data_IF_307218760755
#
_entry.id   IF_307218760755
#
_cell.length_a   1.000
_cell.length_b   1.000
_cell.length_c   1.000
_cell.angle_alpha   90.00
_cell.angle_beta   90.00
_cell.angle_gamma   90.00
#
_symmetry.space_group_name_H-M   'P 1'
#
loop_
_entity.id
_entity.type
_entity.pdbx_description
1 polymer ?
#
# COMPACT_ATOMS: atom_id res chain seq x y z
N UNK A 1 -33.70 19.81 -18.03
CA UNK A 1 -32.21 20.24 -17.90
C UNK A 1 -31.18 19.91 -18.65
N UNK A 2 -30.21 20.36 -19.26
CA UNK A 2 -28.61 20.16 -19.92
C UNK A 2 -28.02 19.20 -18.99
N UNK A 3 -27.99 17.55 -19.71
CA UNK A 3 -27.23 17.05 -18.96
C UNK A 3 -25.43 17.28 -19.22
N UNK A 4 -25.02 17.47 -17.97
CA UNK A 4 -23.04 18.38 -17.73
C UNK A 4 -22.14 17.30 -18.26
N UNK A 5 -21.53 17.37 -18.52
CA UNK A 5 -20.40 16.51 -18.83
C UNK A 5 -20.00 15.84 -17.42
N UNK A 6 -20.02 16.63 -16.31
CA UNK A 6 -19.51 16.05 -14.86
C UNK A 6 -19.98 14.92 -15.14
N UNK A 7 -21.40 14.94 -15.08
CA UNK A 7 -22.11 13.42 -14.98
C UNK A 7 -22.09 12.15 -16.12
N UNK A 8 -20.97 12.27 -16.27
CA UNK A 8 -20.47 11.02 -17.42
C UNK A 8 -18.99 10.74 -16.94
N UNK A 9 -19.11 11.23 -15.82
CA UNK A 9 -17.51 11.05 -15.03
C UNK A 9 -17.60 11.66 -13.52
N UNK A 10 -17.96 9.71 -12.72
CA UNK A 10 -18.50 10.21 -11.31
C UNK A 10 -17.04 10.10 -10.97
N UNK A 11 -18.07 10.68 -9.17
CA UNK A 11 -16.42 10.69 -7.93
C UNK A 11 -17.02 9.61 -6.96
N UNK A 12 -16.82 8.50 -7.49
CA UNK A 12 -16.95 7.03 -6.14
C UNK A 12 -16.06 7.12 -5.65
N UNK A 13 -15.29 8.30 -4.71
CA UNK A 13 -14.34 7.59 -3.66
C UNK A 13 -14.55 5.88 -3.45
N UNK A 14 -13.19 5.61 -2.79
CA UNK A 14 -13.05 3.72 -2.43
C UNK A 14 -14.04 3.30 -3.62
N UNK A 15 -13.87 3.55 -4.73
CA UNK A 15 -13.96 2.22 -5.61
C UNK A 15 -13.16 1.79 -6.61
N UNK A 16 -13.06 0.57 -7.13
CA UNK A 16 -11.83 -0.08 -7.90
C UNK A 16 -12.89 0.28 -9.00
N UNK A 17 -12.53 0.00 -10.49
CA UNK A 17 -13.08 -0.15 -11.79
C UNK A 17 -11.82 -0.81 -12.50
N UNK A 18 -12.25 -1.97 -12.89
CA UNK A 18 -11.87 -3.04 -13.60
C UNK A 18 -12.44 -3.42 -14.68
N UNK A 19 -11.14 -3.05 -16.00
CA UNK A 19 -11.22 -3.05 -17.57
C UNK A 19 -10.79 -4.54 -17.91
N UNK A 20 -11.74 -5.11 -18.55
CA UNK A 20 -11.18 -6.14 -19.35
C UNK A 20 -10.81 -6.09 -20.51
N UNK A 21 -9.21 -6.37 -21.35
CA UNK A 21 -9.31 -5.61 -22.93
C UNK A 21 -8.97 -7.18 -23.20
N UNK A 22 -9.37 -7.10 -24.38
CA UNK A 22 -9.53 -7.91 -25.57
C UNK A 22 -8.90 -7.71 -26.63
N UNK A 23 -8.35 -8.81 -27.83
CA UNK A 23 -7.49 -9.01 -28.81
C UNK A 23 -5.57 -8.54 -28.02
N UNK A 24 -5.81 -7.95 -26.70
CA UNK A 24 -4.89 -7.84 -26.28
C UNK A 24 -4.70 -7.75 -24.85
N UNK A 25 -3.74 -8.39 -23.93
CA UNK A 25 -3.96 -8.82 -22.36
C UNK A 25 -3.63 -7.27 -21.71
N UNK A 26 -2.40 -6.46 -22.52
CA UNK A 26 -2.01 -5.26 -21.98
C UNK A 26 -2.60 -4.26 -21.85
N UNK A 27 -3.87 -3.92 -22.34
CA UNK A 27 -5.13 -3.25 -22.47
C UNK A 27 -5.54 -3.59 -21.48
N UNK A 28 -5.42 -4.37 -20.13
CA UNK A 28 -6.26 -4.87 -18.94
C UNK A 28 -5.59 -3.89 -18.36
N UNK A 29 -6.58 -2.86 -17.41
CA UNK A 29 -6.50 -2.07 -16.49
C UNK A 29 -7.16 -1.85 -15.44
N UNK A 30 -6.97 -1.26 -14.08
CA UNK A 30 -7.20 -1.10 -13.00
C UNK A 30 -7.77 0.26 -12.77
N UNK A 31 -8.76 0.96 -12.80
CA UNK A 31 -8.69 2.67 -12.50
C UNK A 31 -9.20 2.79 -11.30
N UNK A 32 -8.71 3.83 -10.13
CA UNK A 32 -8.86 4.45 -8.93
C UNK A 32 -9.26 5.60 -8.63
N UNK A 33 -9.62 6.58 -7.86
CA UNK A 33 -9.08 7.84 -7.56
C UNK A 33 -8.35 7.79 -6.33
N UNK A 34 -7.24 8.22 -6.53
CA UNK A 34 -6.22 8.65 -5.27
C UNK A 34 -6.82 10.03 -4.40
N UNK A 35 -7.01 11.08 -4.73
CA UNK A 35 -7.31 12.26 -4.10
C UNK A 35 -8.58 12.97 -5.26
N UNK A 36 -8.57 13.75 -4.77
CA UNK A 36 -9.77 15.05 -5.14
C UNK A 36 -10.23 16.06 -4.50
N UNK A 37 -10.45 17.06 -5.32
CA UNK A 37 -11.06 18.67 -4.26
C UNK A 37 -12.08 19.19 -5.69
N UNK A 38 -12.90 19.48 -4.72
CA UNK A 38 -13.46 20.81 -5.39
C UNK A 38 -13.70 20.17 -6.97
N UNK A 39 -12.46 20.99 -7.89
CA UNK A 39 -12.87 21.04 -8.99
C UNK A 39 -11.70 19.87 -9.40
N UNK A 40 -10.95 19.39 -9.48
CA UNK A 40 -10.17 18.36 -9.61
C UNK A 40 -10.54 16.87 -9.16
N UNK A 41 -9.74 16.19 -9.54
CA UNK A 41 -10.16 14.49 -9.30
C UNK A 41 -8.51 13.87 -10.06
N UNK A 42 -7.94 13.31 -9.26
CA UNK A 42 -6.93 12.65 -10.00
C UNK A 42 -6.71 10.84 -9.17
N UNK A 43 -6.66 10.53 -10.76
CA UNK A 43 -7.69 9.25 -11.01
C UNK A 43 -5.92 8.58 -11.76
N UNK A 44 -5.84 7.43 -11.40
CA UNK A 44 -4.91 6.07 -11.01
C UNK A 44 -5.06 5.47 -11.95
N UNK A 45 -4.25 5.02 -13.38
CA UNK A 45 -4.55 3.62 -14.06
C UNK A 45 -3.75 2.91 -13.82
N UNK A 46 -3.76 1.41 -13.59
CA UNK A 46 -3.00 0.55 -13.41
C UNK A 46 -2.97 -1.14 -14.35
N UNK A 47 -1.83 -1.24 -15.33
CA UNK A 47 -2.19 -1.81 -15.75
C UNK A 47 -1.45 -3.14 -15.76
N UNK A 48 -0.94 -3.47 -14.19
CA UNK A 48 0.06 -4.46 -13.72
C UNK A 48 1.41 -3.81 -14.05
N UNK A 49 1.83 -3.64 -15.03
CA UNK A 49 3.35 -3.36 -15.59
C UNK A 49 3.48 -1.93 -15.12
N UNK A 50 2.61 -1.07 -15.35
CA UNK A 50 2.69 0.63 -15.33
C UNK A 50 1.52 1.24 -14.58
N UNK A 51 1.99 2.19 -13.66
CA UNK A 51 0.81 3.26 -13.06
C UNK A 51 0.73 4.68 -13.32
N UNK A 52 0.16 4.89 -14.02
CA UNK A 52 -0.11 5.87 -14.42
C UNK A 52 -1.16 7.05 -14.01
N UNK A 53 -0.97 8.12 -13.76
CA UNK A 53 -2.09 8.93 -12.83
C UNK A 53 -2.29 10.11 -13.41
N UNK A 54 -3.52 10.48 -13.81
CA UNK A 54 -4.19 11.50 -14.89
C UNK A 54 -4.96 12.35 -13.74
N UNK A 55 -4.50 13.86 -14.47
CA UNK A 55 -5.43 14.79 -13.54
C UNK A 55 -6.57 15.47 -14.20
N UNK A 56 -8.03 14.97 -13.57
CA UNK A 56 -8.87 16.02 -14.24
C UNK A 56 -9.30 16.94 -13.88
N UNK A 57 -9.76 18.16 -14.35
CA UNK A 57 -9.99 19.62 -13.80
C UNK A 57 -12.00 19.61 -14.24
N UNK A 58 -12.46 19.77 -13.59
CA UNK A 58 -14.05 20.45 -14.34
C UNK A 58 -14.03 21.99 -13.71
N UNK A 59 -14.53 22.40 -15.66
CA UNK A 59 -14.27 23.02 -15.89
C UNK A 59 -15.74 23.41 -16.76
N UNK A 60 -16.02 25.17 -16.75
CA UNK A 60 -17.47 25.28 -17.44
C UNK A 60 -17.67 24.68 -18.32
N UNK A 61 -15.99 24.66 -19.30
CA UNK A 61 -16.46 24.19 -20.80
C UNK A 61 -16.29 22.34 -21.13
N UNK A 62 -16.14 21.86 -19.59
CA UNK A 62 -16.09 20.49 -19.42
C UNK A 62 -15.04 19.78 -19.03
N UNK A 63 -15.00 18.50 -19.12
CA UNK A 63 -14.14 17.49 -18.04
C UNK A 63 -12.62 17.97 -19.45
N UNK A 64 -11.29 18.32 -18.42
CA UNK A 64 -10.46 18.43 -19.14
C UNK A 64 -9.02 18.04 -18.22
N UNK A 65 -8.39 17.06 -19.17
CA UNK A 65 -6.97 16.20 -18.87
C UNK A 65 -6.06 17.71 -18.07
N UNK A 66 -5.80 17.72 -17.33
CA UNK A 66 -4.81 19.31 -16.67
C UNK A 66 -3.40 18.28 -16.63
N UNK A 67 -3.36 17.39 -16.19
CA UNK A 67 -2.39 16.67 -15.68
C UNK A 67 -1.86 15.48 -15.77
N UNK A 68 -0.51 14.96 -16.24
CA UNK A 68 -0.36 13.64 -16.34
C UNK A 68 1.08 13.17 -15.71
N UNK A 69 0.93 11.83 -15.40
CA UNK A 69 2.41 11.08 -15.34
C UNK A 69 1.95 9.91 -15.54
N UNK A 70 3.34 9.31 -15.79
CA UNK A 70 3.45 8.10 -15.90
C UNK A 70 4.55 7.27 -15.22
N UNK A 71 4.38 6.19 -15.02
CA UNK A 71 4.72 5.45 -13.94
C UNK A 71 5.62 5.89 -12.97
N UNK A 72 3.97 6.32 -12.40
CA UNK A 72 3.68 6.88 -10.74
C UNK A 72 3.38 5.72 -9.48
N UNK A 73 4.59 5.21 -8.92
CA UNK A 73 4.26 3.75 -8.54
C UNK A 73 4.07 3.92 -6.72
N UNK A 74 3.68 5.43 -6.71
CA UNK A 74 3.23 5.87 -4.98
C UNK A 74 1.89 6.57 -5.42
N UNK A 75 1.32 6.17 -3.96
CA UNK A 75 0.22 7.24 -3.74
C UNK A 75 0.63 8.26 -3.16
N UNK A 76 0.49 9.39 -3.97
CA UNK A 76 1.10 10.78 -3.86
C UNK A 76 -0.12 11.75 -4.34
N UNK A 77 -0.36 12.95 -3.81
CA UNK A 77 -1.67 14.17 -4.20
C UNK A 77 -0.56 14.90 -5.19
N UNK A 78 -1.19 15.32 -6.77
CA UNK A 78 -0.41 15.90 -7.52
C UNK A 78 -1.87 16.95 -7.93
N UNK A 79 -2.54 17.01 -6.95
CA UNK A 79 -3.57 18.16 -7.51
C UNK A 79 -3.06 19.47 -7.74
N UNK A 80 -2.20 19.63 -6.60
CA UNK A 80 -1.30 21.09 -7.15
C UNK A 80 -0.36 21.06 -7.99
N UNK A 81 -0.03 20.03 -8.40
CA UNK A 81 0.78 20.23 -9.33
C UNK A 81 0.78 21.29 -11.06
N UNK A 82 1.46 22.14 -11.21
CA UNK A 82 1.33 22.69 -12.39
C UNK A 82 0.76 21.76 -13.60
N UNK A 83 -0.30 22.32 -14.37
CA UNK A 83 -0.79 21.67 -15.83
C UNK A 83 0.52 21.24 -16.77
N UNK A 84 0.30 20.13 -17.00
CA UNK A 84 1.33 19.88 -17.73
C UNK A 84 0.54 19.42 -19.44
N UNK A 85 -0.98 19.07 -19.44
CA UNK A 85 -1.76 18.58 -20.37
C UNK A 85 -3.07 19.52 -20.28
N UNK A 86 -3.26 19.58 -21.56
CA UNK A 86 -4.73 20.92 -21.92
C UNK A 86 -5.50 19.73 -22.91
N UNK A 87 -6.29 19.26 -22.47
CA UNK A 87 -7.41 18.25 -23.35
C UNK A 87 -8.44 17.96 -22.69
N UNK A 88 -9.02 18.72 -23.46
CA UNK A 88 -10.90 18.01 -22.73
C UNK A 88 -10.99 16.51 -23.23
N UNK A 89 -11.87 16.28 -22.60
CA UNK A 89 -11.85 14.36 -22.28
C UNK A 89 -13.57 14.77 -22.36
N UNK A 90 -14.34 15.65 -22.13
CA UNK A 90 -15.70 15.52 -22.65
C UNK A 90 -15.83 17.10 -22.72
N UNK A 91 -15.97 17.86 -23.93
CA UNK A 91 -16.65 19.37 -23.74
C UNK A 91 -17.98 19.64 -24.21
N UNK A 92 -18.56 20.39 -23.21
CA UNK A 92 -19.59 21.23 -23.50
C UNK A 92 -19.99 22.20 -24.36
N UNK A 93 -21.33 22.15 -24.85
CA UNK A 93 -22.20 21.49 -24.65
C UNK A 93 -22.19 20.28 -24.84
N UNK A 94 -22.74 19.13 -24.28
CA UNK A 94 -23.10 18.11 -24.66
C UNK A 94 -23.68 17.55 -25.62
N UNK A 95 -23.76 18.12 -27.16
CA UNK A 95 -24.43 17.42 -28.16
C UNK A 95 -24.14 16.86 -29.03
N UNK A 96 -24.49 16.09 -29.97
CA UNK A 96 -23.95 15.69 -31.16
C UNK A 96 -23.55 16.40 -32.41
N UNK A 97 -22.22 15.97 -32.63
CA UNK A 97 -21.27 16.31 -33.84
C UNK A 97 -20.42 18.08 -32.57
N UNK A 98 -20.40 17.94 -32.09
CA UNK A 98 -19.98 18.68 -31.07
C UNK A 98 -18.35 18.59 -30.91
N UNK A 99 -17.39 19.26 -31.62
CA UNK A 99 -15.83 18.65 -32.18
C UNK A 99 -14.99 19.78 -31.64
N UNK A 100 -13.99 19.32 -31.15
CA UNK A 100 -12.52 19.81 -30.79
C UNK A 100 -11.56 19.39 -31.09
N UNK A 101 -10.15 20.16 -30.87
CA UNK A 101 -9.00 19.24 -31.64
C UNK A 101 -7.96 19.26 -29.90
N UNK A 102 -7.45 17.93 -30.13
CA UNK A 102 -6.43 17.99 -28.56
C UNK A 102 -4.87 18.36 -28.66
N UNK A 103 -4.21 18.87 -28.25
CA UNK A 103 -2.62 19.53 -27.86
C UNK A 103 -1.65 18.56 -29.18
N UNK A 104 -2.03 17.55 -29.83
CA UNK A 104 -1.47 16.44 -30.62
C UNK A 104 -1.77 16.48 -31.74
N UNK A 105 -3.11 17.61 -31.93
CA UNK A 105 -3.93 17.64 -32.98
C UNK A 105 -4.73 16.54 -33.74
N UNK A 106 -4.82 15.68 -32.97
CA UNK A 106 -5.86 15.21 -32.80
C UNK A 106 -7.46 15.74 -32.83
N UNK A 107 -8.29 15.02 -33.83
CA UNK A 107 -9.79 15.63 -33.60
C UNK A 107 -10.53 14.45 -32.63
N UNK A 108 -11.31 15.24 -31.92
CA UNK A 108 -12.51 14.76 -30.61
C UNK A 108 -14.02 14.69 -31.25
N UNK A 109 -14.73 14.23 -30.73
CA UNK A 109 -16.25 14.31 -31.56
C UNK A 109 -17.29 13.65 -30.69
N UNK A 110 -17.91 14.52 -30.35
CA UNK A 110 -19.76 13.79 -29.69
C UNK A 110 -20.33 12.93 -30.97
N UNK A 111 -20.35 11.61 -31.21
CA UNK A 111 -20.89 11.21 -32.00
C UNK A 111 -22.23 11.04 -31.90
N UNK A 112 -22.71 10.54 -30.76
CA UNK A 112 -24.10 10.19 -30.14
C UNK A 112 -24.10 10.46 -28.86
N UNK A 113 -25.07 11.05 -28.27
CA UNK A 113 -25.54 11.23 -27.23
C UNK A 113 -26.64 10.24 -26.01
N UNK A 114 -27.13 9.39 -26.82
CA UNK A 114 -28.03 8.16 -26.42
C UNK A 114 -27.97 7.01 -27.28
N UNK A 115 -26.69 6.50 -27.05
CA UNK A 115 -26.96 4.81 -27.80
C UNK A 115 -26.62 4.16 -26.91
N UNK A 116 -27.46 2.87 -27.48
CA UNK A 116 -27.23 1.16 -26.32
C UNK A 116 -25.89 1.15 -26.60
N UNK A 117 -25.17 0.64 -25.51
CA UNK A 117 -24.05 -0.15 -25.92
C UNK A 117 -24.10 -1.52 -25.30
N UNK A 118 -23.43 -2.25 -25.65
CA UNK A 118 -23.35 -4.14 -24.88
C UNK A 118 -22.01 -4.10 -24.57
N UNK A 119 -21.78 -4.77 -23.47
CA UNK A 119 -20.52 -4.99 -23.53
C UNK A 119 -20.26 -6.64 -23.24
N UNK A 120 -19.51 -7.63 -22.94
CA UNK A 120 -19.60 -8.85 -22.19
C UNK A 120 -20.34 -9.31 -21.10
N UNK A 121 -20.39 -7.70 -20.42
CA UNK A 121 -20.58 -7.79 -19.03
C UNK A 121 -21.95 -7.68 -18.35
N UNK A 122 -22.37 -6.05 -19.15
CA UNK A 122 -23.63 -5.37 -18.92
C UNK A 122 -23.80 -4.77 -20.13
N UNK A 123 -25.30 -4.51 -20.31
CA UNK A 123 -26.19 -3.85 -21.60
C UNK A 123 -26.49 -2.08 -20.91
N UNK A 124 -25.59 -1.34 -21.23
CA UNK A 124 -26.03 0.26 -20.79
C UNK A 124 -27.13 0.45 -21.92
N UNK A 125 -28.53 0.82 -21.27
CA UNK A 125 -29.68 1.73 -22.58
C UNK A 125 -29.36 2.84 -23.19
N UNK A 126 -28.45 3.56 -22.81
CA UNK A 126 -27.97 5.00 -23.02
C UNK A 126 -26.64 4.89 -22.94
N UNK A 127 -25.65 5.33 -23.59
CA UNK A 127 -24.54 6.08 -23.44
C UNK A 127 -23.66 7.21 -24.72
N UNK A 128 -23.16 8.12 -24.24
CA UNK A 128 -22.45 9.23 -25.01
C UNK A 128 -21.39 8.32 -25.35
N UNK A 129 -21.13 8.91 -27.02
CA UNK A 129 -20.02 7.88 -27.85
C UNK A 129 -19.18 9.38 -28.16
N UNK A 130 -18.24 8.69 -27.80
CA UNK A 130 -16.72 10.01 -28.43
C UNK A 130 -15.55 9.64 -29.26
N UNK A 131 -15.78 9.87 -30.92
CA UNK A 131 -14.61 9.36 -31.67
C UNK A 131 -13.46 10.27 -31.66
N UNK A 132 -12.42 9.73 -31.41
CA UNK A 132 -11.17 10.65 -31.56
C UNK A 132 -10.18 10.16 -32.96
N UNK A 133 -10.20 11.06 -33.67
CA UNK A 133 -8.98 10.19 -35.20
C UNK A 133 -7.71 10.92 -35.03
N UNK A 134 -6.65 10.38 -34.90
CA UNK A 134 -5.34 11.27 -35.15
C UNK A 134 -5.47 12.54 -36.19
N UNK A 135 -4.37 12.83 -36.29
CA UNK A 135 -3.77 14.15 -36.95
C UNK A 135 -3.59 13.69 -38.93
N UNK A 136 -3.34 12.55 -38.50
CA UNK A 136 -2.71 11.79 -39.93
C UNK A 136 -4.23 11.11 -40.30
N UNK A 137 -5.01 10.19 -39.82
CA UNK A 137 -6.16 9.58 -40.08
C UNK A 137 -6.35 8.31 -40.10
N UNK A 138 -4.66 8.04 -39.26
CA UNK A 138 -4.15 6.63 -39.21
C UNK A 138 -4.65 5.72 -38.16
N UNK A 139 -5.45 6.13 -37.16
CA UNK A 139 -5.51 5.66 -35.76
C UNK A 139 -7.53 6.36 -35.27
N UNK A 140 -7.71 5.66 -34.49
CA UNK A 140 -9.01 6.32 -33.98
C UNK A 140 -8.98 5.49 -32.80
N UNK A 141 -9.87 6.09 -32.27
CA UNK A 141 -10.31 5.55 -30.66
C UNK A 141 -12.06 5.92 -30.76
N UNK A 142 -12.84 5.29 -30.04
CA UNK A 142 -13.88 5.14 -29.74
C UNK A 142 -14.30 5.23 -28.24
N UNK A 143 -14.72 5.94 -27.62
CA UNK A 143 -14.95 6.11 -26.06
C UNK A 143 -16.71 6.49 -26.01
N UNK A 144 -17.29 5.42 -24.61
CA UNK A 144 -18.67 5.16 -24.64
C UNK A 144 -18.41 5.62 -23.20
N UNK A 145 -19.51 6.46 -22.80
CA UNK A 145 -19.83 6.95 -21.42
C UNK A 145 -21.05 6.85 -20.62
N UNK A 146 -21.09 6.40 -19.93
CA UNK A 146 -22.03 6.19 -19.49
C UNK A 146 -22.93 7.53 -18.11
N UNK A 147 -23.80 8.07 -18.03
CA UNK A 147 -24.14 9.19 -16.34
C UNK A 147 -24.00 8.28 -15.17
N UNK A 148 -23.62 8.85 -14.56
CA UNK A 148 -23.11 8.19 -13.23
C UNK A 148 -22.47 7.14 -12.64
N UNK A 149 -21.75 6.41 -14.08
CA UNK A 149 -20.68 5.26 -14.09
C UNK A 149 -19.25 5.69 -14.47
N UNK A 150 -19.25 6.39 -15.74
CA UNK A 150 -17.62 7.15 -16.28
C UNK A 150 -17.78 6.17 -17.63
N UNK A 151 -16.35 5.95 -18.18
CA UNK A 151 -16.19 5.02 -19.25
C UNK A 151 -16.34 3.52 -18.86
N UNK A 152 -17.37 3.18 -19.87
CA UNK A 152 -17.50 1.56 -19.90
C UNK A 152 -17.26 0.36 -21.04
N UNK A 153 -16.46 1.39 -22.10
CA UNK A 153 -16.16 0.90 -23.40
C UNK A 153 -14.88 1.86 -23.98
N UNK A 154 -13.97 0.77 -24.19
CA UNK A 154 -13.01 2.16 -25.45
C UNK A 154 -12.75 1.29 -26.30
N UNK A 155 -12.91 1.67 -27.51
CA UNK A 155 -12.52 0.40 -28.83
C UNK A 155 -11.23 1.55 -29.60
N UNK A 156 -10.09 0.88 -29.71
CA UNK A 156 -8.79 1.42 -30.75
C UNK A 156 -8.16 0.64 -31.69
N UNK A 157 -8.33 1.65 -33.05
CA UNK A 157 -7.28 0.99 -34.05
C UNK A 157 -6.26 1.79 -33.90
N UNK A 158 -5.44 0.52 -33.83
CA UNK A 158 -3.65 1.10 -34.02
C UNK A 158 -3.48 0.40 -35.25
N UNK A 159 -2.85 1.00 -36.18
CA UNK A 159 -2.43 0.83 -37.64
C UNK A 159 -1.13 0.01 -37.85
N UNK A 160 -0.54 -0.64 -36.72
CA UNK A 160 0.14 -2.11 -36.64
C UNK A 160 -0.14 -2.82 -35.64
N UNK A 161 -1.15 -2.66 -35.31
CA UNK A 161 -2.01 -3.43 -33.92
C UNK A 161 -3.34 -4.14 -34.28
N UNK A 162 -4.27 -3.47 -35.31
CA UNK A 162 -5.38 -3.63 -35.62
C UNK A 162 -6.40 -2.93 -34.71
N UNK A 163 -7.26 -4.04 -34.36
CA UNK A 163 -8.61 -3.18 -33.57
C UNK A 163 -8.38 -3.95 -31.89
N UNK A 164 -8.57 -2.87 -30.73
CA UNK A 164 -8.17 -3.30 -29.87
C UNK A 164 -9.33 -2.81 -29.15
N UNK A 165 -9.86 -3.30 -27.81
CA UNK A 165 -11.22 -2.78 -27.37
C UNK A 165 -10.66 -3.04 -25.72
N UNK A 166 -11.53 -2.48 -24.39
CA UNK A 166 -11.06 -2.59 -23.36
C UNK A 166 -12.61 -2.19 -22.64
N UNK A 167 -13.11 -3.11 -21.93
CA UNK A 167 -14.62 -2.81 -21.54
C UNK A 167 -14.68 -3.19 -20.18
N UNK A 168 -15.52 -2.00 -19.23
CA UNK A 168 -15.51 -2.12 -17.95
C UNK A 168 -16.42 -3.75 -17.49
N UNK A 169 -15.61 -4.23 -16.63
CA UNK A 169 -15.96 -5.86 -16.04
C UNK A 169 -16.74 -5.96 -14.63
N UNK A 170 -16.15 -4.94 -14.03
CA UNK A 170 -16.53 -4.86 -12.50
C UNK A 170 -16.45 -3.29 -11.73
N UNK A 171 -17.36 -2.98 -11.09
CA UNK A 171 -16.95 -1.61 -9.62
C UNK A 171 -16.60 -2.61 -8.54
N UNK A 172 -15.72 -2.23 -8.01
CA UNK A 172 -15.77 -2.76 -6.70
C UNK A 172 -16.06 -1.73 -5.63
N UNK A 173 -17.02 -1.62 -5.26
CA UNK A 173 -17.08 -0.45 -4.15
C UNK A 173 -16.85 -0.68 -2.94
N UNK A 174 -16.40 0.54 -2.34
CA UNK A 174 -16.01 0.59 -0.31
C UNK A 174 -14.48 -0.51 -0.24
N UNK A 175 -13.91 0.10 -1.19
CA UNK A 175 -12.68 -0.85 -1.63
C UNK A 175 -11.40 -0.11 -0.90
N UNK A 176 -10.65 -0.64 0.02
CA UNK A 176 -8.92 0.21 0.62
C UNK A 176 -8.34 -0.32 -0.71
N UNK A 177 -7.44 0.74 -0.74
CA UNK A 177 -6.23 0.56 -1.45
C UNK A 177 -5.36 0.22 -0.64
N UNK A 178 -4.30 -0.75 -1.34
CA UNK A 178 -3.26 -1.30 -0.97
C UNK A 178 -1.41 -1.38 -1.89
N UNK A 179 -0.46 -1.05 -0.70
CA UNK A 179 0.89 -1.40 -1.06
C UNK A 179 1.73 -2.51 -0.76
N UNK A 180 2.31 -2.67 -1.35
CA UNK A 180 3.46 -3.47 -0.47
C UNK A 180 4.96 -2.94 -0.08
N UNK A 181 4.93 -2.61 0.90
CA UNK A 181 6.33 -1.67 1.64
C UNK A 181 7.44 -2.67 2.29
N UNK A 182 8.80 -2.49 1.96
CA UNK A 182 9.94 -3.24 2.49
C UNK A 182 10.01 -1.80 3.89
N UNK A 183 9.81 -2.45 4.98
CA UNK A 183 10.21 -1.68 6.02
C UNK A 183 11.55 -1.95 6.97
N UNK A 184 12.72 -1.50 6.86
CA UNK A 184 13.47 -1.59 7.91
C UNK A 184 13.58 -1.49 9.27
N UNK A 185 14.01 -2.97 9.93
CA UNK A 185 14.17 -2.05 11.26
C UNK A 185 15.56 -2.64 12.07
N UNK A 186 16.19 -2.25 12.86
CA UNK A 186 17.46 -2.69 13.66
C UNK A 186 17.07 -3.64 14.64
N UNK A 187 18.07 -4.46 15.02
CA UNK A 187 17.41 -5.91 15.86
C UNK A 187 17.84 -4.76 17.33
N UNK A 188 17.45 -5.37 18.71
CA UNK A 188 17.61 -4.91 20.10
C UNK A 188 19.39 -4.74 19.82
N UNK A 189 20.33 -5.30 19.48
CA UNK A 189 21.62 -4.74 19.78
C UNK A 189 22.02 -3.56 18.44
N UNK A 190 21.16 -3.16 18.07
CA UNK A 190 21.81 -2.37 16.53
C UNK A 190 23.13 -2.86 15.94
N UNK A 191 22.96 -4.28 15.44
CA UNK A 191 24.37 -4.79 15.02
C UNK A 191 23.64 -5.32 13.65
N UNK A 192 22.44 -5.29 13.60
CA UNK A 192 21.85 -6.07 12.05
C UNK A 192 20.58 -5.62 11.85
N UNK A 193 20.23 -4.96 10.58
CA UNK A 193 19.39 -4.49 10.11
C UNK A 193 18.45 -5.54 9.23
N UNK A 194 17.27 -5.09 9.93
CA UNK A 194 16.10 -6.68 9.15
C UNK A 194 15.34 -5.80 8.10
N UNK A 195 15.14 -6.39 7.27
CA UNK A 195 13.66 -5.89 6.57
C UNK A 195 12.39 -6.53 6.66
N UNK A 196 11.14 -6.21 6.73
CA UNK A 196 10.26 -7.32 6.87
C UNK A 196 8.87 -6.56 5.56
N UNK A 197 8.43 -7.04 5.12
CA UNK A 197 7.16 -6.71 4.16
C UNK A 197 6.29 -6.38 4.83
N UNK A 198 5.68 -5.22 4.42
CA UNK A 198 4.23 -4.41 5.11
C UNK A 198 3.31 -4.08 4.05
N UNK A 199 2.12 -4.15 4.65
CA UNK A 199 0.97 -3.46 3.90
C UNK A 199 0.73 -2.70 4.12
N UNK A 200 0.89 -1.29 3.36
CA UNK A 200 -0.02 -0.29 3.64
C UNK A 200 -0.92 -0.15 2.92
N UNK A 201 -2.21 0.20 3.68
CA UNK A 201 -3.69 0.68 3.53
C UNK A 201 -3.76 1.95 3.25
N UNK A 202 -4.83 2.44 2.65
CA UNK A 202 -4.88 4.07 2.36
C UNK A 202 -6.58 3.79 1.39
N UNK A 203 -7.28 5.27 1.88
CA UNK A 203 -8.25 4.88 0.98
C UNK A 203 -8.27 6.66 0.06
N UNK A 204 -9.25 6.83 -0.51
CA UNK A 204 -8.93 8.66 -1.45
C UNK A 204 -9.19 9.18 -0.26
N UNK A 205 -8.32 10.30 -1.10
CA UNK A 205 -7.79 11.33 0.17
C UNK A 205 -7.14 11.23 1.09
N UNK A 206 -6.60 9.88 1.61
CA UNK A 206 -5.65 9.63 2.62
C UNK A 206 -4.51 9.85 2.35
N UNK A 207 -3.45 10.48 3.02
CA UNK A 207 -2.37 10.83 3.24
C UNK A 207 -1.30 9.60 3.52
N UNK A 208 -1.03 8.62 3.17
CA UNK A 208 0.05 7.81 3.56
C UNK A 208 1.11 7.98 4.17
N UNK A 209 1.51 9.20 4.68
CA UNK A 209 2.73 9.38 5.93
C UNK A 209 1.83 9.03 7.73
N UNK A 210 0.41 8.75 7.60
CA UNK A 210 -0.08 8.25 8.70
C UNK A 210 0.04 6.77 8.73
N UNK A 211 -0.43 6.19 7.30
CA UNK A 211 0.14 4.39 7.23
C UNK A 211 1.25 4.39 7.63
N UNK A 212 2.56 4.94 6.86
CA UNK A 212 3.82 4.29 7.35
C UNK A 212 4.14 5.11 9.21
N UNK A 213 3.64 6.15 9.30
CA UNK A 213 3.86 6.50 10.89
C UNK A 213 3.72 5.27 11.84
N UNK A 214 2.42 4.62 11.64
CA UNK A 214 2.20 3.16 11.82
C UNK A 214 2.86 2.21 11.92
N UNK A 215 3.35 1.92 10.92
CA UNK A 215 4.77 1.07 10.29
C UNK A 215 6.01 1.36 10.91
N UNK A 216 6.23 2.38 11.10
CA UNK A 216 7.43 2.84 11.98
C UNK A 216 7.47 2.66 13.15
N UNK A 217 6.33 2.64 13.81
CA UNK A 217 5.97 2.72 15.24
C UNK A 217 5.99 1.16 15.35
N UNK A 218 5.71 0.67 15.08
CA UNK A 218 5.59 -0.97 14.90
C UNK A 218 6.24 -2.29 14.41
N UNK A 219 7.20 -2.56 15.39
CA UNK A 219 8.17 -3.33 14.32
C UNK A 219 7.43 -5.06 14.94
N UNK A 220 8.32 -5.91 13.76
CA UNK A 220 8.32 -7.23 14.08
C UNK A 220 8.95 -7.36 15.59
N UNK A 221 8.74 -8.69 16.21
CA UNK A 221 9.18 -9.02 17.31
C UNK A 221 10.66 -9.47 17.30
N UNK A 222 11.20 -8.91 18.40
CA UNK A 222 12.45 -8.82 18.09
C UNK A 222 13.20 -7.70 17.86
N UNK A 223 12.39 -7.08 17.02
CA UNK A 223 13.15 -5.82 16.33
C UNK A 223 12.92 -4.46 16.80
N UNK A 224 13.33 -3.50 16.87
CA UNK A 224 13.27 -2.10 17.59
C UNK A 224 12.47 -1.14 16.72
N UNK A 225 11.48 -0.64 17.40
CA UNK A 225 10.65 0.18 16.29
C UNK A 225 11.06 1.28 15.58
N UNK A 226 10.84 2.32 14.90
CA UNK A 226 12.12 3.00 14.59
C UNK A 226 11.68 4.33 15.01
N UNK A 227 10.40 4.40 15.39
CA UNK A 227 9.55 6.33 15.70
C UNK A 227 8.61 5.67 16.88
N UNK A 228 8.65 6.59 18.11
CA UNK A 228 7.69 6.26 18.81
C UNK A 228 5.82 6.69 18.81
N UNK A 229 5.12 6.27 19.92
CA UNK A 229 3.78 6.76 19.45
C UNK A 229 3.69 8.52 19.40
N UNK A 230 4.38 8.92 19.99
CA UNK A 230 4.31 10.23 20.05
C UNK A 230 5.44 11.42 19.04
N UNK A 231 5.72 10.41 17.90
CA UNK A 231 6.27 10.97 16.79
C UNK A 231 5.82 10.72 15.54
N UNK A 232 5.48 11.27 14.65
CA UNK A 232 5.17 11.25 13.40
C UNK A 232 5.57 12.06 12.51
N UNK A 233 5.22 11.61 11.13
CA UNK A 233 5.64 12.18 9.54
C UNK A 233 4.76 13.39 9.51
N UNK A 234 5.17 14.34 9.15
CA UNK A 234 4.66 15.36 8.71
C UNK A 234 4.31 15.65 7.54
N UNK A 235 5.32 15.35 6.57
CA UNK A 235 5.29 15.01 5.26
C UNK A 235 6.62 13.58 4.51
N UNK A 236 6.04 13.48 3.43
CA UNK A 236 6.66 12.51 2.97
C UNK A 236 6.47 12.37 1.35
N UNK A 237 6.97 12.29 0.37
CA UNK A 237 6.82 12.56 -1.10
C UNK A 237 8.58 12.34 -1.99
N UNK A 238 7.57 11.76 -3.15
CA UNK A 238 9.05 12.02 -4.09
C UNK A 238 8.59 13.39 -4.83
N UNK A 239 9.72 13.61 -5.87
CA UNK A 239 9.97 14.44 -6.56
C UNK A 239 10.42 14.38 -7.78
N UNK A 240 9.55 13.85 -8.53
CA UNK A 240 9.64 13.54 -10.14
C UNK A 240 11.21 14.05 -10.93
N UNK A 241 10.95 15.17 -10.64
CA UNK A 241 11.57 16.75 -11.38
C UNK A 241 12.86 16.10 -11.02
N UNK A 242 13.44 15.79 -9.95
CA UNK A 242 14.77 15.90 -9.70
C UNK A 242 15.02 14.73 -8.30
N UNK A 243 14.40 13.85 -9.02
CA UNK A 243 14.23 12.39 -8.63
C UNK A 243 14.84 12.37 -7.45
N UNK A 244 14.23 12.75 -6.10
CA UNK A 244 14.58 12.61 -4.88
C UNK A 244 13.61 12.31 -3.90
N UNK A 245 13.56 11.17 -3.24
CA UNK A 245 12.23 11.33 -2.26
C UNK A 245 12.95 12.36 -0.55
N UNK A 246 11.20 12.71 -0.38
CA UNK A 246 11.77 13.27 0.62
C UNK A 246 10.66 12.78 1.85
N UNK A 247 11.28 12.91 3.63
CA UNK A 247 10.57 13.06 4.62
C UNK A 247 11.14 13.96 5.36
N UNK A 248 9.89 13.92 6.02
CA UNK A 248 10.04 15.24 7.31
C UNK A 248 9.04 14.94 8.80
N UNK A 249 10.00 14.59 9.80
CA UNK A 249 9.60 14.35 10.86
C UNK A 249 8.86 15.31 11.98
N UNK A 250 8.14 15.33 12.82
CA UNK A 250 8.00 15.56 13.88
C UNK A 250 8.99 15.99 14.81
N UNK A 251 9.59 17.27 15.53
CA UNK A 251 10.68 17.56 16.55
C UNK A 251 10.39 16.04 17.65
N UNK A 252 9.48 15.37 17.55
CA UNK A 252 9.35 14.60 18.59
C UNK A 252 10.34 13.34 18.43
N UNK A 253 10.56 13.02 17.19
CA UNK A 253 12.13 12.58 16.88
C UNK A 253 13.13 12.76 17.59
N UNK A 254 13.97 13.98 18.18
CA UNK A 254 14.83 14.34 18.53
C UNK A 254 14.95 13.52 19.98
N UNK A 255 13.54 13.45 20.80
CA UNK A 255 14.29 12.53 21.79
C UNK A 255 14.74 11.47 21.57
N UNK A 256 14.38 10.21 20.35
CA UNK A 256 15.00 9.67 19.87
C UNK A 256 16.48 9.21 19.36
N UNK A 257 16.73 10.71 18.69
CA UNK A 257 18.25 10.87 17.93
C UNK A 257 19.35 11.49 19.08
N UNK A 258 19.01 11.74 20.08
CA UNK A 258 19.69 12.30 20.95
C UNK A 258 19.93 11.37 21.77
N UNK A 259 19.59 10.43 22.19
CA UNK A 259 19.73 9.29 23.07
C UNK A 259 21.41 8.56 22.88
N UNK A 260 21.79 8.00 21.88
CA UNK A 260 22.86 7.16 21.41
C UNK A 260 23.31 7.46 19.94
N UNK A 261 24.48 7.88 19.65
CA UNK A 261 25.37 7.96 18.24
C UNK A 261 24.65 6.90 17.37
N UNK A 262 24.91 5.62 17.69
CA UNK A 262 25.22 4.39 17.04
C UNK A 262 23.29 4.19 16.58
N UNK A 263 22.66 4.45 17.79
CA UNK A 263 21.17 4.34 17.89
C UNK A 263 20.41 5.06 16.18
N UNK A 264 21.02 6.41 16.35
CA UNK A 264 20.93 7.74 15.56
C UNK A 264 21.58 7.03 14.33
N UNK A 265 22.34 6.98 14.21
CA UNK A 265 22.85 5.98 12.48
C UNK A 265 22.21 5.17 12.47
N UNK A 266 22.19 4.00 13.02
CA UNK A 266 21.25 3.00 12.95
C UNK A 266 19.76 3.25 12.08
N UNK A 267 19.19 4.48 12.99
CA UNK A 267 17.69 5.49 12.95
C UNK A 267 17.88 5.46 11.15
N UNK A 268 19.00 6.28 10.87
CA UNK A 268 18.64 7.10 9.74
C UNK A 268 18.74 5.76 8.20
N UNK A 269 19.60 4.55 8.60
CA UNK A 269 20.47 3.60 7.94
C UNK A 269 18.56 3.09 7.45
N UNK A 270 18.44 2.49 8.58
CA UNK A 270 16.67 2.17 7.87
C UNK A 270 15.59 2.85 7.72
N UNK A 271 15.77 4.46 7.79
CA UNK A 271 15.10 4.94 6.76
C UNK A 271 15.29 5.61 5.52
N UNK A 272 16.95 5.14 5.46
CA UNK A 272 17.42 5.59 3.87
C UNK A 272 16.49 4.02 3.16
N UNK A 273 17.09 2.95 4.00
CA UNK A 273 16.76 2.26 2.65
C UNK A 273 15.25 1.56 2.71
N UNK A 274 14.52 2.27 3.86
CA UNK A 274 13.21 1.95 3.55
C UNK A 274 12.73 3.12 2.55
N UNK A 275 13.19 3.95 2.57
CA UNK A 275 12.51 5.14 1.52
C UNK A 275 13.51 4.76 0.24
N UNK A 276 14.77 4.00 -0.04
CA UNK A 276 15.41 3.75 -1.25
C UNK A 276 14.66 3.05 -1.91
N UNK A 277 14.03 1.83 -1.14
CA UNK A 277 13.32 0.94 -1.68
C UNK A 277 12.08 1.38 -1.93
N UNK A 278 11.39 1.96 -1.24
CA UNK A 278 9.88 2.61 -1.73
C UNK A 278 9.90 3.16 -2.84
N UNK A 279 10.68 4.08 -2.94
CA UNK A 279 10.54 4.88 -4.27
C UNK A 279 11.79 4.73 -5.28
N UNK A 280 12.73 3.72 -4.89
CA UNK A 280 13.39 3.34 -6.20
C UNK A 280 14.54 4.65 -6.48
N UNK A 281 14.63 5.35 -5.53
CA UNK A 281 15.92 6.53 -5.91
C UNK A 281 16.76 5.85 -4.37
N UNK A 282 18.02 6.65 -5.00
CA UNK A 282 19.26 6.75 -3.67
C UNK A 282 19.50 8.18 -3.55
N UNK A 283 19.00 9.37 -3.62
CA UNK A 283 18.28 10.61 -3.55
C UNK A 283 17.65 10.76 -2.37
N UNK A 284 17.66 10.48 -0.77
CA UNK A 284 17.11 10.86 -0.22
C UNK A 284 17.34 11.90 0.84
N UNK A 285 16.04 12.71 1.33
CA UNK A 285 16.11 14.18 2.19
C UNK A 285 15.45 13.53 3.48
N UNK A 286 15.90 13.75 5.29
CA UNK A 286 15.10 13.67 5.58
C UNK A 286 15.50 15.43 6.37
N UNK A 287 14.31 15.67 7.10
CA UNK A 287 14.34 16.81 7.63
C UNK A 287 13.31 16.83 8.68
N UNK A 288 13.60 17.99 9.65
CA UNK A 288 12.56 17.95 10.82
C UNK A 288 12.22 19.13 11.20
N UNK A 289 10.46 19.31 11.31
CA UNK A 289 9.91 20.23 11.23
C UNK A 289 10.29 21.22 9.69
N UNK A 290 10.59 20.85 8.93
CA UNK A 290 11.22 21.32 7.66
C UNK A 290 12.57 21.92 7.79
N UNK A 291 13.51 21.81 8.86
CA UNK A 291 14.61 22.16 9.01
C UNK A 291 15.67 20.84 8.39
N UNK A 292 16.15 20.98 7.83
CA UNK A 292 17.36 20.09 7.47
C UNK A 292 18.06 19.87 8.78
N UNK A 293 18.28 18.32 9.55
CA UNK A 293 19.11 17.67 10.07
C UNK A 293 20.48 17.91 9.81
N UNK A 294 21.25 18.51 10.36
CA UNK A 294 22.17 18.73 9.52
C UNK A 294 23.98 17.88 9.82
N UNK A 295 23.91 16.75 10.69
CA UNK A 295 24.53 15.83 10.81
C UNK A 295 24.44 14.77 9.63
N UNK A 296 23.26 14.78 9.21
CA UNK A 296 23.55 13.57 7.95
C UNK A 296 22.79 14.38 6.79
N UNK A 297 23.43 16.02 6.25
CA UNK A 297 23.37 16.56 5.19
C UNK A 297 24.20 16.27 3.94
N UNK A 298 24.20 15.02 3.68
CA UNK A 298 24.33 14.57 1.93
C UNK A 298 23.76 13.17 1.98
N UNK A 299 23.62 12.54 0.92
CA UNK A 299 22.70 11.85 0.39
C UNK A 299 23.38 10.44 1.63
N UNK A 300 22.86 10.25 2.33
CA UNK A 300 23.22 8.93 2.76
C UNK A 300 23.93 7.96 2.56
N UNK A 301 25.10 7.95 2.69
CA UNK A 301 25.77 6.78 1.51
C UNK A 301 25.61 5.89 2.38
N UNK A 302 24.89 5.23 1.49
CA UNK A 302 24.65 3.78 1.77
C UNK A 302 26.05 2.90 2.71
N UNK A 303 25.62 2.54 4.12
CA UNK A 303 26.77 2.18 4.63
C UNK A 303 27.00 0.56 3.81
N UNK A 304 28.17 0.33 3.17
CA UNK A 304 28.79 -0.91 2.80
C UNK A 304 28.91 -2.27 4.08
N UNK A 305 28.65 -2.00 5.02
CA UNK A 305 29.02 -2.97 6.33
C UNK A 305 27.98 -3.21 6.75
N UNK A 306 26.98 -2.59 7.03
CA UNK A 306 25.55 -3.13 7.27
C UNK A 306 25.12 -4.31 6.46
N UNK A 307 24.98 -5.22 7.46
CA UNK A 307 24.17 -6.42 7.57
C UNK A 307 22.70 -6.37 7.65
N UNK A 308 22.19 -6.63 6.35
CA UNK A 308 20.87 -6.50 6.15
C UNK A 308 20.66 -7.48 5.56
N UNK A 309 19.25 -8.27 6.57
CA UNK A 309 18.85 -9.75 6.58
C UNK A 309 17.68 -9.51 6.06
N UNK A 310 16.90 -10.24 5.19
CA UNK A 310 15.43 -10.33 5.49
C UNK A 310 14.73 -11.36 6.67
N UNK A 311 13.58 -10.88 7.23
CA UNK A 311 13.23 -11.13 8.00
C UNK A 311 12.08 -11.77 7.99
N UNK A 312 12.99 -13.10 8.27
CA UNK A 312 11.57 -14.30 7.97
C UNK A 312 10.50 -14.50 9.11
N UNK A 313 9.53 -15.27 8.55
CA UNK A 313 8.27 -15.57 9.57
C UNK A 313 9.51 -17.00 10.52
N UNK A 314 10.29 -17.46 10.37
CA UNK A 314 10.81 -18.36 10.69
C UNK A 314 11.73 -17.75 12.16
N UNK A 315 11.99 -16.41 12.36
CA UNK A 315 12.41 -15.89 13.10
C UNK A 315 11.37 -15.05 13.90
N UNK A 316 9.87 -15.66 13.90
CA UNK A 316 8.61 -14.72 14.18
C UNK A 316 8.69 -15.27 16.09
N UNK A 317 8.82 -14.38 16.76
CA UNK A 317 8.52 -14.71 17.96
C UNK A 317 7.70 -14.18 18.07
N UNK A 318 6.33 -14.75 18.74
CA UNK A 318 4.73 -14.60 19.06
C UNK A 318 4.71 -14.30 20.50
N UNK A 319 4.44 -12.96 20.67
CA UNK A 319 4.25 -12.89 22.05
C UNK A 319 2.32 -13.39 22.36
N UNK A 320 3.06 -14.18 23.84
CA UNK A 320 1.45 -14.57 24.69
C UNK A 320 1.73 -14.85 25.77
N UNK A 321 0.82 -14.34 26.49
CA UNK A 321 0.67 -14.39 27.91
C UNK A 321 1.00 -15.84 28.69
N UNK A 322 1.41 -16.06 29.74
CA UNK A 322 0.89 -17.28 30.82
C UNK A 322 1.10 -16.80 31.90
N UNK A 323 0.01 -17.40 32.43
CA UNK A 323 -0.73 -17.62 33.92
C UNK A 323 0.16 -18.83 35.11
N UNK A 324 1.06 -18.27 35.64
CA UNK A 324 1.90 -19.35 36.47
C UNK A 324 0.65 -20.17 37.47
N UNK A 325 0.99 -21.49 36.75
CA UNK A 325 0.31 -22.35 37.73
C UNK A 325 1.53 -23.06 38.91
N UNK A 326 0.81 -23.43 39.94
CA UNK A 326 1.37 -24.57 41.14
C UNK A 326 2.57 -25.34 40.52
N UNK A 327 3.52 -25.16 41.32
CA UNK A 327 4.77 -26.19 40.85
C UNK A 327 5.52 -25.46 39.67
N UNK A 328 4.70 -24.77 38.88
CA UNK A 328 6.29 -23.97 37.64
C UNK A 328 7.21 -23.31 38.36
N UNK A 329 8.49 -23.32 37.53
CA UNK A 329 9.42 -22.97 37.58
C UNK A 329 9.82 -22.19 36.35
N UNK A 330 11.27 -21.28 36.08
CA UNK A 330 11.23 -20.82 34.93
C UNK A 330 12.04 -22.13 34.04
N UNK A 331 12.41 -23.02 34.80
CA UNK A 331 13.63 -23.95 34.05
C UNK A 331 12.09 -24.75 33.50
N UNK A 332 11.22 -25.25 34.07
CA UNK A 332 10.10 -25.89 33.77
C UNK A 332 9.23 -25.59 32.55
N UNK A 333 9.31 -23.83 32.31
CA UNK A 333 9.01 -23.49 31.46
C UNK A 333 9.31 -22.63 30.46
N UNK A 334 10.66 -23.12 30.87
CA UNK A 334 11.87 -22.96 29.61
C UNK A 334 11.65 -23.70 28.51
N UNK A 335 11.65 -25.04 29.11
CA UNK A 335 11.15 -26.45 28.79
C UNK A 335 10.11 -26.63 28.07
N UNK A 336 9.02 -25.87 28.10
CA UNK A 336 7.84 -26.47 28.37
C UNK A 336 7.69 -25.43 26.70
N UNK A 337 8.09 -24.28 26.75
CA UNK A 337 7.64 -23.13 25.51
C UNK A 337 9.16 -23.16 24.82
N UNK A 338 10.17 -23.98 24.87
CA UNK A 338 11.39 -23.85 24.38
C UNK A 338 12.06 -22.07 24.09
N UNK A 339 11.65 -21.65 25.60
CA UNK A 339 12.59 -20.11 25.84
C UNK A 339 13.81 -20.33 26.83
N UNK A 340 14.69 -19.55 26.61
CA UNK A 340 15.43 -19.84 27.52
C UNK A 340 14.98 -19.29 28.71
N UNK A 341 15.24 -19.45 30.04
CA UNK A 341 15.17 -19.34 31.09
C UNK A 341 15.46 -17.99 31.47
N UNK A 342 16.74 -17.61 31.12
CA UNK A 342 17.49 -15.81 31.68
C UNK A 342 16.12 -14.91 30.03
N UNK A 343 15.56 -15.77 29.20
CA UNK A 343 15.20 -14.45 28.32
C UNK A 343 13.79 -14.31 28.96
N UNK A 344 13.28 -15.50 29.52
CA UNK A 344 11.90 -15.38 30.21
C UNK A 344 12.10 -14.47 31.45
N UNK A 345 13.22 -14.74 32.20
CA UNK A 345 13.66 -13.56 33.38
C UNK A 345 13.47 -12.26 33.04
N UNK A 346 14.43 -11.96 31.78
CA UNK A 346 14.78 -10.85 31.41
C UNK A 346 13.74 -9.92 30.88
N UNK A 347 12.68 -10.77 29.97
CA UNK A 347 11.19 -10.31 29.86
C UNK A 347 10.32 -9.58 30.45
N UNK A 348 10.43 -10.22 32.04
CA UNK A 348 9.14 -10.11 32.96
C UNK A 348 10.24 -9.44 34.20
N UNK A 349 11.51 -8.88 33.58
CA UNK A 349 12.24 -8.17 34.94
C UNK A 349 12.02 -8.84 36.26
N UNK A 350 12.26 -10.51 35.90
CA UNK A 350 12.29 -11.74 37.36
C UNK A 350 13.86 -11.57 38.12
N UNK A 351 13.85 -10.59 38.79
CA UNK A 351 15.31 -10.65 39.56
C UNK A 351 15.80 -11.66 39.99
N UNK A 352 14.75 -12.57 40.77
CA UNK A 352 15.25 -14.11 41.32
C UNK A 352 14.59 -15.04 40.23
N UNK A 353 15.36 -16.11 40.01
CA UNK A 353 14.48 -17.30 38.64
C UNK A 353 14.47 -18.23 39.81
N UNK A 354 14.23 -18.36 40.73
CA UNK A 354 13.90 -19.30 41.68
C UNK A 354 12.60 -18.96 42.53
N UNK A 355 12.08 -17.66 42.15
CA UNK A 355 10.34 -17.40 42.98
C UNK A 355 9.95 -16.80 41.40
N UNK A 356 9.16 -17.63 41.02
CA UNK A 356 7.74 -17.43 40.73
C UNK A 356 6.09 -17.61 41.81
N UNK A 357 5.47 -16.71 41.69
CA UNK A 357 4.49 -16.34 42.27
C UNK A 357 2.67 -17.28 41.59
N UNK A 358 2.34 -17.95 41.75
CA UNK A 358 1.29 -18.54 41.64
C UNK A 358 0.20 -16.65 40.81
N UNK A 359 -0.39 -17.32 39.92
CA UNK A 359 -1.47 -16.22 39.05
C UNK A 359 -0.56 -15.26 38.76
N UNK A 360 1.26 -15.10 38.81
CA UNK A 360 1.49 -13.89 37.97
C UNK A 360 1.87 -14.33 36.77
N UNK A 361 1.38 -13.45 35.87
CA UNK A 361 1.33 -13.12 34.20
C UNK A 361 2.73 -12.68 34.21
N UNK A 362 3.09 -14.34 32.95
CA UNK A 362 4.47 -13.69 32.54
C UNK A 362 4.43 -13.45 30.94
N UNK A 363 5.51 -12.95 30.34
CA UNK A 363 5.18 -12.12 28.89
C UNK A 363 5.95 -13.19 28.35
N UNK A 364 5.66 -14.29 27.17
CA UNK A 364 6.69 -15.26 26.56
C UNK A 364 6.77 -15.06 25.21
N UNK A 365 7.42 -15.18 24.44
CA UNK A 365 7.54 -15.55 22.96
C UNK A 365 7.70 -17.02 22.27
N UNK A 366 6.96 -17.30 21.35
CA UNK A 366 7.13 -18.60 20.31
C UNK A 366 8.02 -18.22 19.57
N UNK A 367 8.82 -19.72 19.07
CA UNK A 367 9.54 -19.16 18.03
C UNK A 367 8.87 -19.00 16.90
N UNK A 368 7.91 -19.23 16.61
CA UNK A 368 6.82 -19.71 15.56
C UNK A 368 6.30 -20.61 15.19
N UNK A 369 6.83 -21.32 16.25
CA UNK A 369 6.49 -23.51 15.97
C UNK A 369 6.39 -23.41 17.50
N UNK A 370 5.12 -24.43 17.29
CA UNK A 370 5.08 -24.92 18.66
C UNK A 370 4.70 -26.77 18.70
N UNK A 371 5.35 -27.40 19.57
CA UNK A 371 5.06 -28.71 19.20
C UNK A 371 4.24 -29.56 20.33
N UNK A 372 2.94 -30.14 19.11
CA UNK A 372 1.93 -30.51 19.87
C UNK A 372 2.54 -31.44 21.45
N UNK A 373 1.86 -31.47 22.50
CA UNK A 373 2.41 -32.34 23.65
C UNK A 373 1.06 -33.06 23.99
N UNK A 374 1.46 -34.08 24.94
CA UNK A 374 0.31 -34.69 25.67
C UNK A 374 -1.07 -33.67 25.82
N UNK A 375 -1.79 -33.69 25.81
CA UNK A 375 -2.88 -32.90 26.56
C UNK A 375 -3.29 -32.29 25.40
N UNK A 376 -2.50 -31.78 24.56
CA UNK A 376 -2.95 -30.78 23.96
C UNK A 376 -3.94 -30.62 22.81
N UNK A 377 -5.07 -29.58 22.94
CA UNK A 377 -6.24 -29.87 22.04
C UNK A 377 -5.46 -28.11 20.47
N UNK A 378 -5.87 -28.15 19.36
CA UNK A 378 -6.30 -26.98 18.78
C UNK A 378 -6.67 -25.79 19.35
N UNK A 379 -7.81 -25.97 19.88
CA UNK A 379 -8.17 -25.12 20.98
C UNK A 379 -7.53 -24.64 21.92
N UNK A 380 -6.67 -25.45 22.52
CA UNK A 380 -5.63 -24.72 23.70
C UNK A 380 -4.25 -24.39 23.10
N UNK A 381 -4.22 -24.33 22.18
CA UNK A 381 -3.54 -24.08 20.99
C UNK A 381 -3.50 -22.42 20.85
N UNK A 382 -4.99 -22.36 20.18
CA UNK A 382 -5.50 -21.11 19.85
C UNK A 382 -5.44 -20.00 20.92
N UNK A 383 -5.78 -20.43 22.06
CA UNK A 383 -5.93 -19.82 23.45
C UNK A 383 -4.63 -19.54 24.10
N UNK A 384 -3.47 -20.12 23.63
CA UNK A 384 -2.29 -20.20 24.58
C UNK A 384 -1.65 -19.14 23.53
N UNK A 385 -2.33 -19.21 22.05
CA UNK A 385 -0.94 -18.46 21.11
C UNK A 385 -2.11 -16.53 20.80
N UNK A 386 -3.25 -16.78 21.21
CA UNK A 386 -4.35 -15.67 20.95
C UNK A 386 -4.42 -16.04 19.54
N UNK A 387 -4.57 -16.86 18.63
CA UNK A 387 -4.68 -17.25 17.35
C UNK A 387 -5.74 -17.90 17.01
N UNK A 388 -6.97 -17.33 15.96
CA UNK A 388 -7.95 -18.24 15.43
C UNK A 388 -7.58 -19.38 14.97
N UNK A 389 -8.44 -20.62 15.52
CA UNK A 389 -7.74 -21.64 15.14
C UNK A 389 -8.02 -21.92 13.60
N UNK A 390 -9.23 -21.19 13.23
CA UNK A 390 -9.08 -21.34 11.56
C UNK A 390 -7.40 -20.96 10.69
N UNK A 391 -7.09 -19.98 11.46
CA UNK A 391 -5.28 -19.45 10.96
C UNK A 391 -4.52 -20.33 11.12
N UNK A 392 -4.90 -21.40 12.38
CA UNK A 392 -3.86 -22.20 12.63
C UNK A 392 -4.03 -23.38 12.01
N UNK A 393 -5.05 -23.53 11.29
CA UNK A 393 -5.87 -24.91 10.30
C UNK A 393 -4.80 -24.79 8.69
N UNK A 394 -5.08 -23.22 8.43
CA UNK A 394 -4.80 -22.81 7.34
C UNK A 394 -3.35 -22.71 7.01
N UNK A 395 -2.29 -22.14 8.00
CA UNK A 395 -0.90 -22.13 8.16
C UNK A 395 -0.55 -23.57 8.44
N UNK A 396 -0.74 -24.92 8.80
CA UNK A 396 -0.62 -26.09 8.90
C UNK A 396 -0.91 -27.28 7.65
N UNK A 397 -2.02 -26.54 6.85
CA UNK A 397 -3.19 -27.50 5.95
C UNK A 397 -3.74 -28.46 6.91
N UNK A 398 -3.97 -28.21 7.71
CA UNK A 398 -4.76 -29.26 8.70
C UNK A 398 -6.68 -28.89 8.63
N UNK A 399 -6.87 -30.21 7.97
CA UNK A 399 -8.73 -30.03 7.75
C UNK A 399 -9.74 -30.51 8.68
N UNK A 400 -8.82 -31.27 9.55
CA UNK A 400 -10.08 -31.80 10.73
C UNK A 400 -9.31 -31.03 12.29
N UNK A 401 -9.40 -30.79 12.81
CA UNK A 401 -9.39 -30.37 14.62
C UNK A 401 -8.53 -31.55 15.41
N UNK A 402 -9.25 -32.63 15.01
CA UNK A 402 -9.64 -33.26 16.39
C UNK A 402 -8.16 -34.68 15.46
N UNK A 403 -6.70 -34.17 14.47
CA UNK A 403 -6.10 -34.57 13.03
C UNK A 403 -4.34 -34.40 14.08
N UNK A 404 -4.51 -33.64 15.06
CA UNK A 404 -3.25 -33.35 15.71
C UNK A 404 -2.81 -33.97 16.58
N UNK A 405 -1.38 -35.12 16.36
CA UNK A 405 -0.23 -35.74 16.38
C UNK A 405 0.40 -35.69 17.89
N UNK A 406 0.50 -35.92 19.48
CA UNK A 406 1.89 -35.28 19.93
C UNK A 406 3.50 -35.39 19.50
N UNK A 407 3.96 -34.47 19.41
CA UNK A 407 4.94 -34.06 18.49
C UNK A 407 4.91 -33.39 17.60
N UNK A 408 3.75 -33.57 17.16
CA UNK A 408 3.56 -32.77 15.70
C UNK A 408 3.97 -31.09 15.97
N UNK A 409 4.78 -30.55 14.59
CA UNK A 409 5.01 -29.11 14.87
C UNK A 409 3.85 -28.26 14.14
N UNK A 410 3.77 -27.56 14.74
CA UNK A 410 2.52 -26.36 14.58
C UNK A 410 3.03 -25.09 14.53
N UNK A 411 3.08 -24.70 12.92
CA UNK A 411 3.36 -23.09 12.54
C UNK A 411 2.32 -22.31 13.42
N UNK A 412 2.61 -21.25 13.91
CA UNK A 412 1.92 -20.03 14.18
C UNK A 412 2.07 -18.73 13.50
N UNK A 413 3.09 -18.68 12.33
CA UNK A 413 2.92 -17.66 11.63
C UNK A 413 2.99 -18.00 10.47
#
# INVERSE_FOLDING_TARGET
MSIKSKEYFPHNSNSMYIYRGFNNNLINFKSSIDYFNNNKIQVRFDNGTTNNVNIYEYTNNGIKLSFQIRNACHHQNFLDEPNNMDNYLIREPVVKNNMWLLSDGSKRCITNVDIKVKTQFNLFPSALEIVTVSKDKSEFSVDYYVLGIGLVKSIYYIKKRGLLYCELEEIIENSSFSENVKIYYPDENLNTIWYSNKTLNYNTNEDITLGFSKLLQTSPIGLLPLINRNTKINKMYYNHKDNFAHIDFHEGIMNILKENTLKTKTFFDCIYNTLKNYYKTEKIYITINNHPYTDYFNPIIPIDDVNIMEWKVQNCKYPFTYVVKDKDTLINLSNKFDISYKRIAKLNNIKNPNRLSKNQVLQLYSSGVYTIKEGDSLEAVSEMFNLSINKIMELNNISDLNLITVGQKIKLC
#
